data_IF_701288659613
#
_entry.id   IF_701288659613
#
_cell.length_a   1.000
_cell.length_b   1.000
_cell.length_c   1.000
_cell.angle_alpha   90.00
_cell.angle_beta   90.00
_cell.angle_gamma   90.00
#
_symmetry.space_group_name_H-M   'P 1'
#
loop_
_entity.id
_entity.type
_entity.pdbx_description
1 polymer ?
#
# COMPACT_ATOMS: atom_id res chain seq x y z
N UNK A 1 13.06 70.63 9.57
CA UNK A 1 13.36 70.55 11.14
C UNK A 1 14.04 69.33 11.18
N UNK A 2 15.26 69.05 11.05
CA UNK A 2 16.24 68.47 12.56
C UNK A 2 15.80 67.27 13.22
N UNK A 3 16.75 66.53 12.83
CA UNK A 3 18.39 66.56 13.55
C UNK A 3 18.18 65.05 13.91
N UNK A 4 18.59 63.63 14.33
CA UNK A 4 20.37 64.16 13.87
C UNK A 4 20.78 62.39 13.52
N UNK A 5 21.55 61.91 13.12
CA UNK A 5 22.43 60.41 13.30
C UNK A 5 23.12 60.52 14.42
N UNK A 6 23.14 59.27 14.92
CA UNK A 6 24.60 58.54 15.82
C UNK A 6 24.60 57.10 15.14
N UNK A 7 25.89 57.11 14.53
CA UNK A 7 26.92 56.53 14.44
C UNK A 7 27.29 55.54 15.53
N UNK A 8 27.88 54.67 15.00
CA UNK A 8 28.41 53.41 15.61
C UNK A 8 29.05 52.91 16.68
N UNK A 9 29.64 51.43 16.58
CA UNK A 9 30.95 51.39 16.82
C UNK A 9 31.00 49.20 16.09
N UNK A 10 31.53 49.35 15.91
CA UNK A 10 32.37 48.12 15.53
C UNK A 10 32.94 47.43 16.48
N UNK A 11 32.48 46.24 17.08
CA UNK A 11 33.75 45.43 17.77
C UNK A 11 33.58 44.25 17.16
N UNK A 12 34.93 43.94 16.51
CA UNK A 12 36.04 43.34 15.67
C UNK A 12 36.37 41.97 16.90
N UNK A 13 36.04 40.87 16.21
CA UNK A 13 37.24 39.49 17.03
C UNK A 13 36.71 38.79 18.28
N UNK A 14 36.66 37.24 17.61
CA UNK A 14 36.96 36.43 18.15
C UNK A 14 36.90 35.12 17.29
N UNK A 15 38.14 34.87 16.56
CA UNK A 15 38.40 33.69 15.91
C UNK A 15 39.96 33.00 17.41
N UNK A 16 38.97 31.67 17.39
CA UNK A 16 40.15 30.92 17.98
C UNK A 16 39.56 29.33 18.71
N UNK A 17 39.35 28.55 17.44
CA UNK A 17 40.66 27.40 18.17
C UNK A 17 39.84 26.61 18.82
N UNK A 18 38.85 25.53 18.60
CA UNK A 18 39.06 24.08 19.10
C UNK A 18 39.24 23.42 18.01
N UNK A 19 40.24 22.70 17.87
CA UNK A 19 40.73 21.36 16.81
C UNK A 19 40.38 20.48 18.22
N UNK A 20 39.90 19.08 17.61
CA UNK A 20 40.54 17.86 18.51
C UNK A 20 38.81 17.08 19.01
N UNK A 21 38.43 16.32 18.32
CA UNK A 21 37.63 15.11 18.62
C UNK A 21 37.67 14.43 17.97
N UNK A 22 38.58 13.62 16.86
CA UNK A 22 38.52 12.36 15.82
C UNK A 22 37.92 11.11 16.96
N UNK A 23 36.93 10.97 16.79
CA UNK A 23 36.33 9.72 17.40
C UNK A 23 35.99 8.72 16.07
N UNK A 24 36.78 7.69 16.74
CA UNK A 24 37.48 6.30 15.75
C UNK A 24 35.86 6.08 16.26
N UNK A 25 35.10 5.83 14.59
CA UNK A 25 33.91 4.66 14.41
C UNK A 25 34.88 3.52 14.15
N UNK A 26 34.90 2.72 15.15
CA UNK A 26 35.34 1.14 14.92
C UNK A 26 34.21 0.39 13.86
N UNK A 27 34.66 0.38 12.30
CA UNK A 27 34.14 -0.78 11.38
C UNK A 27 34.24 -1.95 11.53
N UNK A 28 33.15 -2.59 12.89
CA UNK A 28 33.24 -3.93 12.51
C UNK A 28 33.11 -5.53 11.31
N UNK A 29 34.28 -5.38 11.24
CA UNK A 29 34.38 -5.99 10.04
C UNK A 29 33.64 -7.51 9.89
N UNK A 30 32.39 -7.60 9.75
CA UNK A 30 31.78 -9.41 10.18
C UNK A 30 32.74 -10.19 9.08
N UNK A 31 33.09 -10.90 9.00
CA UNK A 31 34.18 -11.77 7.73
C UNK A 31 33.16 -13.09 8.69
N UNK A 32 31.92 -13.45 7.32
CA UNK A 32 31.72 -14.59 7.07
C UNK A 32 33.06 -15.82 6.73
N UNK A 33 33.04 -16.72 7.51
CA UNK A 33 33.24 -17.81 7.60
C UNK A 33 32.64 -19.05 6.64
N UNK A 34 33.33 -19.03 5.54
CA UNK A 34 32.66 -20.02 4.73
C UNK A 34 33.52 -21.74 5.67
N UNK A 35 33.06 -22.24 6.14
CA UNK A 35 33.43 -23.40 6.34
C UNK A 35 33.87 -24.76 5.08
N UNK A 36 34.65 -24.85 4.52
CA UNK A 36 34.75 -25.89 3.50
C UNK A 36 35.11 -27.44 4.36
N UNK A 37 33.88 -27.89 4.39
CA UNK A 37 34.07 -29.67 4.48
C UNK A 37 34.76 -30.30 3.11
N UNK A 38 35.65 -30.61 3.81
CA UNK A 38 36.83 -31.60 2.71
C UNK A 38 36.30 -33.15 3.16
N UNK A 39 35.42 -33.85 2.13
CA UNK A 39 35.48 -35.28 2.13
C UNK A 39 36.28 -36.23 2.29
N UNK A 40 36.93 -36.70 3.28
CA UNK A 40 38.18 -37.63 3.15
C UNK A 40 37.30 -38.87 2.65
N UNK A 41 37.66 -39.66 1.41
CA UNK A 41 37.48 -41.36 1.12
C UNK A 41 38.10 -41.69 1.88
N UNK A 42 37.75 -42.79 2.77
CA UNK A 42 38.17 -44.29 2.99
C UNK A 42 37.62 -45.32 2.54
N UNK A 43 38.03 -45.79 1.77
CA UNK A 43 37.32 -47.39 1.40
C UNK A 43 37.99 -48.62 2.13
N UNK A 44 36.36 -49.48 2.57
CA UNK A 44 36.90 -50.64 3.47
C UNK A 44 35.67 -51.67 2.95
N UNK A 45 36.85 -52.86 2.03
CA UNK A 45 36.23 -53.90 1.68
C UNK A 45 36.14 -54.38 2.95
N UNK A 46 34.71 -55.23 3.13
CA UNK A 46 34.31 -56.42 4.02
C UNK A 46 33.05 -57.30 3.83
N UNK A 47 33.41 -58.15 2.99
CA UNK A 47 32.87 -59.54 3.71
C UNK A 47 31.42 -59.92 3.78
N UNK A 48 30.85 -60.95 2.41
CA UNK A 48 29.26 -60.88 2.77
C UNK A 48 29.18 -62.16 3.55
N UNK A 49 28.17 -62.28 4.57
CA UNK A 49 27.41 -63.42 5.41
C UNK A 49 25.83 -62.91 5.09
N UNK A 50 25.59 -63.71 4.26
CA UNK A 50 24.32 -64.91 4.09
C UNK A 50 23.81 -65.24 5.44
N UNK A 51 22.73 -64.09 5.74
CA UNK A 51 21.79 -64.36 7.04
C UNK A 51 20.33 -64.56 6.14
N UNK A 52 19.80 -65.86 6.22
CA UNK A 52 18.03 -66.09 5.48
C UNK A 52 17.86 -65.65 6.27
N UNK A 53 17.00 -64.06 6.91
CA UNK A 53 16.00 -64.22 8.04
C UNK A 53 15.21 -63.66 7.39
N UNK A 54 13.81 -65.15 7.20
CA UNK A 54 12.47 -64.08 6.91
C UNK A 54 11.97 -63.29 7.50
N UNK A 55 11.68 -62.45 6.11
CA UNK A 55 10.31 -61.01 6.44
C UNK A 55 9.22 -61.21 6.11
N UNK A 56 9.12 -61.31 7.60
CA UNK A 56 7.44 -61.16 7.95
C UNK A 56 6.87 -59.56 7.34
N UNK A 57 6.19 -59.36 6.53
CA UNK A 57 5.99 -58.41 5.80
C UNK A 57 4.57 -57.89 6.87
N UNK A 58 5.27 -56.86 7.54
CA UNK A 58 4.60 -55.60 8.09
C UNK A 58 4.09 -54.79 6.81
N UNK A 59 2.56 -55.09 7.02
CA UNK A 59 2.18 -54.07 5.90
C UNK A 59 2.25 -52.54 6.77
N UNK A 60 2.98 -51.58 6.22
CA UNK A 60 2.79 -50.42 6.69
C UNK A 60 1.89 -49.79 6.01
N UNK A 61 0.46 -49.63 6.85
CA UNK A 61 -0.81 -48.79 6.63
C UNK A 61 -0.39 -47.36 6.18
N UNK A 62 -0.12 -46.99 5.20
CA UNK A 62 -0.24 -45.30 4.55
C UNK A 62 -1.26 -44.80 5.49
N UNK A 63 -1.05 -44.57 6.20
CA UNK A 63 -1.65 -43.66 7.07
C UNK A 63 -1.80 -42.25 6.50
N UNK A 64 -2.30 -42.13 5.07
CA UNK A 64 -2.67 -40.67 4.29
C UNK A 64 -2.96 -39.30 5.43
N UNK A 65 -1.90 -38.86 5.83
CA UNK A 65 -1.84 -37.75 6.96
C UNK A 65 -3.51 -36.85 6.13
N UNK A 66 -4.57 -36.42 6.70
CA UNK A 66 -5.58 -35.72 6.05
C UNK A 66 -5.31 -34.58 5.34
N UNK A 67 -5.37 -34.58 4.02
CA UNK A 67 -5.46 -33.57 3.30
C UNK A 67 -5.92 -32.21 4.25
N UNK A 68 -4.53 -31.25 4.18
CA UNK A 68 -4.88 -29.68 4.73
C UNK A 68 -5.61 -29.01 3.58
N UNK A 69 -6.74 -28.96 3.99
CA UNK A 69 -7.95 -28.39 2.72
C UNK A 69 -7.77 -27.25 2.62
N UNK A 70 -6.72 -27.13 0.84
CA UNK A 70 -6.71 -26.02 0.13
C UNK A 70 -7.66 -24.75 0.55
N UNK A 71 -6.40 -23.57 0.24
CA UNK A 71 -7.25 -22.33 0.78
C UNK A 71 -8.27 -22.35 -0.84
N UNK A 72 -9.81 -21.67 -0.38
CA UNK A 72 -10.38 -22.04 -1.36
C UNK A 72 -9.86 -20.67 -2.59
N UNK A 73 -9.90 -21.05 -4.03
CA UNK A 73 -9.78 -20.30 -5.12
C UNK A 73 -10.18 -19.26 -5.20
N UNK A 74 -9.76 -17.95 -5.56
CA UNK A 74 -10.11 -16.51 -5.96
C UNK A 74 -11.31 -17.11 -7.34
N UNK A 75 -12.83 -16.49 -7.02
CA UNK A 75 -13.93 -16.73 -8.38
C UNK A 75 -14.23 -15.00 -8.27
N UNK A 76 -13.38 -14.52 -9.61
CA UNK A 76 -13.96 -13.47 -9.70
C UNK A 76 -15.39 -13.24 -10.18
N UNK A 77 -16.16 -14.28 -10.60
CA UNK A 77 -17.82 -14.51 -10.97
C UNK A 77 -18.35 -14.65 -9.74
N UNK A 78 -18.81 -15.53 -8.98
CA UNK A 78 -18.75 -15.27 -6.97
C UNK A 78 -18.55 -13.49 -6.84
N UNK A 79 -17.56 -13.33 -6.97
CA UNK A 79 -17.53 -11.90 -6.68
C UNK A 79 -18.29 -10.79 -6.98
N UNK A 80 -18.07 -11.19 -8.63
CA UNK A 80 -19.44 -10.27 -9.68
C UNK A 80 -20.71 -10.18 -8.94
N UNK A 81 -21.53 -11.27 -9.00
CA UNK A 81 -22.64 -11.85 -8.08
C UNK A 81 -22.92 -11.13 -6.93
N UNK A 82 -21.79 -11.17 -5.90
CA UNK A 82 -22.24 -10.56 -4.56
C UNK A 82 -21.83 -8.66 -5.06
N UNK A 83 -20.91 -8.36 -5.60
CA UNK A 83 -20.80 -7.03 -5.97
C UNK A 83 -22.04 -6.63 -6.60
N UNK A 84 -22.51 -7.05 -7.65
CA UNK A 84 -23.66 -6.84 -7.97
C UNK A 84 -24.97 -6.59 -7.12
N UNK A 85 -25.51 -8.42 -6.92
CA UNK A 85 -26.75 -8.23 -6.15
C UNK A 85 -26.75 -8.43 -4.27
N UNK A 86 -25.50 -8.63 -4.14
CA UNK A 86 -25.45 -8.66 -2.82
C UNK A 86 -25.65 -10.07 -2.19
N UNK A 87 -26.03 -10.02 -0.27
CA UNK A 87 -26.59 -11.30 -0.20
C UNK A 87 -27.51 -11.36 0.67
N UNK A 88 -28.67 -11.06 1.06
CA UNK A 88 -29.12 -10.83 1.69
C UNK A 88 -29.59 -12.33 2.88
N UNK A 89 -29.33 -12.91 2.74
CA UNK A 89 -29.46 -14.23 3.51
C UNK A 89 -28.55 -14.07 4.91
N UNK A 90 -27.64 -13.17 4.01
CA UNK A 90 -26.25 -12.50 5.08
C UNK A 90 -25.74 -11.58 5.26
N UNK A 91 -27.03 -10.24 4.99
CA UNK A 91 -27.07 -9.09 5.52
C UNK A 91 -26.04 -7.96 4.54
N UNK A 92 -25.54 -8.86 3.14
CA UNK A 92 -24.83 -8.39 2.62
C UNK A 92 -25.31 -7.16 1.44
N UNK A 93 -25.61 -6.14 1.52
CA UNK A 93 -26.09 -4.89 -0.02
C UNK A 93 -25.21 -4.88 -0.43
N UNK A 94 -25.77 -4.82 -1.60
CA UNK A 94 -24.99 -4.76 -3.23
C UNK A 94 -24.40 -3.59 -3.51
N UNK A 95 -22.86 -3.71 -3.50
CA UNK A 95 -21.72 -2.38 -3.86
C UNK A 95 -22.06 -1.49 -4.58
N UNK A 96 -22.70 -2.36 -5.97
CA UNK A 96 -23.30 -1.77 -7.02
C UNK A 96 -24.12 -0.39 -6.60
N UNK A 97 -25.47 -0.38 -5.44
CA UNK A 97 -25.54 0.57 -5.24
C UNK A 97 -24.94 2.22 -5.25
N UNK A 98 -23.57 1.85 -4.39
CA UNK A 98 -23.34 3.35 -3.97
C UNK A 98 -22.21 3.39 -5.44
N UNK A 99 -21.50 2.03 -5.43
CA UNK A 99 -20.06 2.14 -6.41
C UNK A 99 -20.21 2.34 -7.34
N UNK A 100 -21.54 2.29 -8.50
CA UNK A 100 -21.89 1.88 -9.65
C UNK A 100 -21.58 0.91 -9.91
N UNK A 101 -21.86 0.05 -11.36
CA UNK A 101 -21.89 -1.00 -12.21
C UNK A 101 -20.40 -0.97 -12.38
N UNK A 102 -20.29 -2.19 -12.49
CA UNK A 102 -18.59 -2.45 -12.39
C UNK A 102 -17.33 -1.43 -11.65
N UNK A 103 -18.58 -0.73 -10.73
CA UNK A 103 -17.24 0.25 -9.71
C UNK A 103 -16.72 1.30 -10.34
N UNK A 104 -17.68 1.63 -11.21
CA UNK A 104 -18.04 2.90 -12.49
C UNK A 104 -18.68 3.76 -11.31
N UNK A 105 -18.26 4.63 -10.30
CA UNK A 105 -19.01 5.72 -9.27
C UNK A 105 -19.62 6.35 -10.23
N UNK A 106 -20.46 7.24 -10.94
CA UNK A 106 -21.02 7.80 -11.06
C UNK A 106 -21.26 9.74 -10.48
N UNK A 107 -20.69 9.23 -8.98
CA UNK A 107 -20.71 10.97 -8.19
C UNK A 107 -19.79 10.68 -7.10
N UNK A 108 -19.08 11.95 -7.06
CA UNK A 108 -17.96 11.80 -6.51
C UNK A 108 -18.31 11.63 -4.63
N UNK A 109 -19.41 11.25 -4.01
CA UNK A 109 -19.74 11.06 -2.79
C UNK A 109 -19.29 9.58 -3.01
N UNK A 110 -19.25 8.64 -3.65
CA UNK A 110 -19.11 7.64 -3.52
C UNK A 110 -17.46 7.06 -4.22
N UNK A 111 -16.51 6.20 -3.64
CA UNK A 111 -15.12 6.03 -4.88
C UNK A 111 -15.29 5.43 -5.94
N UNK A 112 -14.57 5.51 -7.06
CA UNK A 112 -14.53 4.55 -8.48
C UNK A 112 -13.60 3.67 -7.66
N UNK A 113 -13.83 2.32 -8.09
CA UNK A 113 -13.25 0.95 -7.43
C UNK A 113 -12.74 0.08 -8.64
N UNK A 114 -13.19 0.46 -9.58
CA UNK A 114 -12.75 -0.23 -11.28
C UNK A 114 -11.22 -0.37 -11.04
N UNK A 115 -10.45 -1.19 -11.82
CA UNK A 115 -9.39 -1.39 -12.03
C UNK A 115 -8.33 -1.59 -11.13
N UNK A 116 -8.48 -1.12 -9.48
CA UNK A 116 -8.46 -1.21 -9.00
C UNK A 116 -6.99 -2.21 -8.18
N UNK A 117 -6.17 -2.55 -7.76
CA UNK A 117 -5.25 -3.67 -7.31
C UNK A 117 -6.51 -4.35 -6.40
N UNK A 118 -6.34 -5.60 -6.94
CA UNK A 118 -6.81 -6.56 -6.26
C UNK A 118 -6.25 -6.51 -4.60
N UNK A 119 -5.08 -6.80 -4.20
CA UNK A 119 -4.77 -7.08 -3.17
C UNK A 119 -5.16 -5.21 -2.23
N UNK A 120 -5.15 -4.60 -2.48
CA UNK A 120 -5.62 -3.31 -2.28
C UNK A 120 -6.89 -3.10 -1.93
N UNK A 121 -7.69 -3.32 -2.37
CA UNK A 121 -9.44 -3.70 -2.31
C UNK A 121 -9.39 -4.58 -1.05
N UNK A 122 -8.93 -5.92 -1.08
CA UNK A 122 -8.92 -6.99 -0.32
C UNK A 122 -8.54 -5.90 1.14
N UNK A 123 -7.50 -5.52 0.73
CA UNK A 123 -7.07 -4.71 2.27
C UNK A 123 -7.75 -3.91 2.77
N UNK A 124 -8.62 -3.08 2.25
CA UNK A 124 -9.23 -1.77 2.57
C UNK A 124 -10.59 -2.52 2.86
N UNK A 125 -11.08 -3.63 2.74
CA UNK A 125 -12.24 -4.11 2.98
C UNK A 125 -11.86 -4.67 4.23
N UNK A 126 -11.05 -5.50 4.64
CA UNK A 126 -10.21 -5.74 5.86
C UNK A 126 -10.01 -5.01 6.68
N UNK A 127 -9.64 -3.68 6.28
CA UNK A 127 -9.31 -2.51 7.51
C UNK A 127 -10.53 -1.54 7.34
N UNK A 128 -11.70 -1.83 6.93
CA UNK A 128 -12.96 -1.96 7.03
C UNK A 128 -13.42 -2.76 8.23
N UNK A 129 -13.73 -3.95 8.12
CA UNK A 129 -14.13 -4.57 8.93
C UNK A 129 -13.42 -4.77 10.28
N UNK A 130 -12.29 -4.40 10.52
CA UNK A 130 -11.18 -4.28 11.79
C UNK A 130 -11.14 -3.36 12.36
N UNK A 131 -11.77 -1.84 11.67
CA UNK A 131 -11.80 -0.52 11.89
C UNK A 131 -10.47 0.18 11.69
N UNK A 132 -9.46 -0.71 11.20
CA UNK A 132 -8.29 0.22 11.25
C UNK A 132 -8.10 1.87 10.50
N UNK A 133 -9.51 1.29 9.49
CA UNK A 133 -10.00 1.96 8.52
C UNK A 133 -11.12 2.56 8.65
N UNK A 134 -11.54 4.00 9.93
CA UNK A 134 -12.88 4.31 9.98
C UNK A 134 -13.42 4.64 8.74
N UNK A 135 -15.01 4.32 8.35
CA UNK A 135 -15.85 4.87 7.54
C UNK A 135 -17.10 4.09 8.23
N UNK A 136 -18.09 4.66 8.74
CA UNK A 136 -18.99 4.04 9.11
C UNK A 136 -19.83 3.51 8.43
N UNK A 137 -19.92 3.87 7.51
CA UNK A 137 -20.88 3.08 6.24
C UNK A 137 -20.31 1.79 5.58
N UNK A 138 -18.64 2.06 5.14
CA UNK A 138 -17.86 1.13 4.96
C UNK A 138 -17.64 -0.46 5.84
N UNK A 139 -17.51 0.36 7.54
CA UNK A 139 -17.59 -0.87 8.36
C UNK A 139 -18.47 -1.80 7.94
N UNK A 140 -19.83 -0.92 8.33
CA UNK A 140 -21.16 -1.59 8.21
C UNK A 140 -20.96 -2.77 7.22
N UNK A 141 -21.15 -2.69 5.85
CA UNK A 141 -20.99 -2.90 4.66
C UNK A 141 -19.69 -4.02 4.66
N UNK A 142 -18.62 -4.13 5.19
CA UNK A 142 -17.69 -4.92 5.37
C UNK A 142 -17.73 -5.58 6.36
N UNK A 143 -18.54 -5.37 7.49
CA UNK A 143 -18.78 -6.31 8.87
C UNK A 143 -19.21 -7.78 8.60
N UNK A 144 -20.06 -7.87 7.92
CA UNK A 144 -20.75 -9.67 7.28
C UNK A 144 -19.97 -10.19 6.09
N UNK A 145 -18.83 -9.30 5.26
CA UNK A 145 -17.76 -10.30 4.62
C UNK A 145 -17.19 -10.72 4.91
N UNK A 146 -16.97 -11.87 4.30
CA UNK A 146 -15.94 -13.48 4.59
C UNK A 146 -14.46 -12.83 3.97
N UNK A 147 -13.27 -13.51 4.22
CA UNK A 147 -12.31 -13.59 3.53
C UNK A 147 -12.09 -13.60 2.13
N UNK A 148 -12.94 -15.09 1.88
CA UNK A 148 -13.16 -15.43 0.46
C UNK A 148 -14.13 -14.02 -0.45
N UNK A 149 -15.02 -13.52 0.41
CA UNK A 149 -15.82 -12.70 -0.51
C UNK A 149 -14.91 -11.79 -0.85
N UNK A 150 -14.36 -10.95 0.06
CA UNK A 150 -13.35 -10.01 -0.13
C UNK A 150 -12.47 -9.86 -1.53
N UNK A 151 -11.46 -10.96 -1.38
CA UNK A 151 -10.87 -11.52 -2.51
C UNK A 151 -11.80 -11.50 -3.77
N UNK A 152 -13.09 -12.27 -3.83
CA UNK A 152 -13.44 -12.51 -5.05
C UNK A 152 -13.84 -10.93 -5.44
N UNK A 153 -14.64 -10.24 -4.61
CA UNK A 153 -14.72 -8.84 -4.86
C UNK A 153 -13.83 -8.25 -5.68
N UNK A 154 -12.42 -8.10 -4.96
CA UNK A 154 -11.41 -7.78 -5.82
C UNK A 154 -10.64 -8.14 -6.87
N UNK A 155 -11.41 -9.50 -6.84
CA UNK A 155 -10.73 -9.99 -8.57
C UNK A 155 -12.11 -9.91 -9.66
N UNK A 156 -13.07 -9.18 -9.21
CA UNK A 156 -13.50 -8.98 -10.39
C UNK A 156 -13.37 -7.41 -10.49
N UNK A 157 -13.17 -6.84 -9.33
CA UNK A 157 -13.08 -5.21 -10.07
C UNK A 157 -11.90 -4.71 -10.25
N UNK A 158 -10.41 -5.64 -10.18
CA UNK A 158 -9.67 -5.44 -10.75
C UNK A 158 -9.44 -5.50 -12.53
N UNK A 159 -10.43 -6.28 -12.84
CA UNK A 159 -10.15 -6.51 -14.23
C UNK A 159 -11.59 -6.01 -15.03
N UNK A 160 -11.94 -4.65 -14.20
CA UNK A 160 -12.88 -3.66 -15.03
C UNK A 160 -11.81 -3.04 -15.84
N UNK A 161 -12.83 -2.43 -16.51
CA UNK A 161 -12.43 -0.79 -17.46
C UNK A 161 -11.85 0.18 -16.32
N UNK A 162 -10.80 0.58 -16.88
CA UNK A 162 -10.20 2.02 -15.77
C UNK A 162 -10.90 2.91 -15.97
N UNK A 163 -11.38 3.90 -14.99
CA UNK A 163 -11.88 4.84 -15.27
C UNK A 163 -11.97 5.77 -15.34
N UNK A 164 -12.28 6.56 -16.16
CA UNK A 164 -11.91 8.21 -17.01
C UNK A 164 -11.92 9.22 -15.74
N UNK A 165 -11.43 10.06 -15.73
CA UNK A 165 -11.64 11.50 -15.10
C UNK A 165 -11.16 12.68 -15.61
N UNK A 166 -11.67 13.63 -15.07
CA UNK A 166 -11.21 14.82 -15.54
C UNK A 166 -10.80 16.07 -14.59
N UNK A 167 -9.38 16.97 -15.08
CA UNK A 167 -9.29 17.44 -13.68
C UNK A 167 -10.35 18.74 -14.22
N UNK A 168 -10.78 19.60 -13.03
CA UNK A 168 -11.72 20.53 -13.46
C UNK A 168 -11.21 21.91 -13.46
N UNK A 169 -10.70 22.36 -12.34
CA UNK A 169 -10.08 23.37 -12.15
C UNK A 169 -8.32 23.90 -12.77
N UNK A 170 -8.62 24.46 -13.95
CA UNK A 170 -7.69 24.92 -14.60
C UNK A 170 -6.65 25.73 -14.18
N UNK A 171 -6.97 26.81 -13.21
CA UNK A 171 -5.89 27.39 -12.28
C UNK A 171 -5.06 26.66 -10.93
N UNK A 172 -5.76 25.35 -10.89
CA UNK A 172 -4.74 24.79 -10.36
C UNK A 172 -3.83 23.37 -10.42
N UNK A 173 -4.09 23.27 -11.84
CA UNK A 173 -3.42 21.78 -12.54
C UNK A 173 -2.24 21.91 -12.83
N UNK A 174 -1.12 22.90 -13.06
CA UNK A 174 0.38 23.37 -12.68
C UNK A 174 0.86 23.22 -11.19
N UNK A 175 0.14 23.30 -10.39
CA UNK A 175 0.52 23.19 -8.84
C UNK A 175 0.44 21.53 -8.40
N UNK A 176 -0.46 21.24 -9.34
CA UNK A 176 -1.01 20.10 -9.03
C UNK A 176 -0.24 18.54 -9.68
N UNK A 177 0.51 19.80 -10.76
CA UNK A 177 1.29 18.48 -11.44
C UNK A 177 2.57 18.40 -11.06
N UNK A 178 3.23 20.18 -10.38
CA UNK A 178 4.29 20.08 -9.82
C UNK A 178 4.33 19.18 -8.77
N UNK A 179 3.32 19.12 -7.46
CA UNK A 179 3.40 18.59 -6.43
C UNK A 179 3.21 16.52 -7.17
N UNK A 180 2.77 16.46 -8.14
CA UNK A 180 2.46 14.84 -7.92
C UNK A 180 3.91 14.29 -8.73
N UNK A 181 4.32 15.27 -9.51
CA UNK A 181 5.69 15.16 -10.30
C UNK A 181 6.74 14.97 -9.61
N UNK A 182 6.96 16.55 -8.94
CA UNK A 182 7.99 17.02 -8.35
C UNK A 182 8.06 17.07 -7.18
N UNK A 183 6.86 16.55 -6.38
CA UNK A 183 6.80 16.58 -4.92
C UNK A 183 6.70 18.13 -4.18
N UNK A 184 7.36 18.29 -3.16
CA UNK A 184 7.37 19.75 -2.46
C UNK A 184 9.17 19.72 -1.54
N UNK A 185 10.31 19.69 -2.17
CA UNK A 185 11.09 19.57 -1.39
C UNK A 185 11.58 19.92 -0.69
N UNK A 186 11.26 21.54 -0.07
CA UNK A 186 11.42 22.38 1.14
C UNK A 186 10.63 21.51 2.14
N UNK A 187 9.08 21.18 1.79
CA UNK A 187 8.58 20.35 2.88
C UNK A 187 8.81 18.72 3.56
N UNK A 188 9.70 18.40 2.65
CA UNK A 188 9.99 16.85 2.42
C UNK A 188 8.87 16.37 1.89
N UNK A 189 8.08 16.71 1.29
CA UNK A 189 6.88 16.03 0.26
C UNK A 189 7.87 15.19 -1.07
N UNK A 190 7.85 13.89 -1.06
CA UNK A 190 8.19 13.09 -2.04
C UNK A 190 7.11 13.51 -3.44
N UNK A 191 7.57 13.25 -4.72
CA UNK A 191 6.78 12.98 -5.66
C UNK A 191 5.95 11.81 -5.45
N UNK A 192 4.16 12.24 -5.64
CA UNK A 192 3.29 11.26 -5.49
C UNK A 192 3.40 9.95 -6.68
N UNK A 193 4.15 10.58 -7.55
CA UNK A 193 4.22 9.69 -8.53
C UNK A 193 5.49 8.30 -8.55
N UNK A 194 6.68 8.73 -7.68
CA UNK A 194 7.05 7.75 -7.08
C UNK A 194 6.81 7.06 -6.61
N UNK A 195 5.70 6.62 -5.97
CA UNK A 195 4.94 5.40 -5.61
C UNK A 195 3.54 5.16 -6.33
N UNK A 196 2.81 6.43 -6.61
CA UNK A 196 1.78 5.78 -7.64
C UNK A 196 1.83 5.60 -9.21
N UNK A 197 2.78 5.47 -9.70
CA UNK A 197 3.01 5.71 -10.93
C UNK A 197 2.66 7.07 -11.22
N UNK A 198 3.80 7.49 -12.77
CA UNK A 198 3.85 8.70 -13.35
C UNK A 198 1.76 9.24 -13.99
N UNK A 199 1.54 7.88 -14.37
CA UNK A 199 -0.01 8.15 -14.54
C UNK A 199 -1.10 7.64 -13.47
N UNK A 200 -1.23 7.84 -12.55
CA UNK A 200 -1.58 7.19 -11.64
C UNK A 200 -2.03 5.60 -11.18
N UNK A 201 -1.41 4.73 -12.35
CA UNK A 201 -1.93 3.36 -11.92
C UNK A 201 -1.36 2.73 -11.22
N UNK A 202 -0.65 2.95 -10.23
CA UNK A 202 0.01 2.62 -8.79
C UNK A 202 0.99 1.37 -9.09
N UNK A 203 1.46 0.73 -8.02
CA UNK A 203 2.36 -0.34 -8.29
C UNK A 203 1.43 -1.71 -7.59
N UNK A 204 1.37 -2.70 -8.08
CA UNK A 204 -0.12 -4.12 -7.54
C UNK A 204 0.96 -4.57 -6.37
N UNK A 205 -0.07 -4.55 -5.27
CA UNK A 205 0.17 -5.00 -4.13
C UNK A 205 0.52 -3.85 -2.46
N UNK A 206 1.64 -2.87 -3.37
CA UNK A 206 2.18 -1.83 -2.88
C UNK A 206 1.03 -0.54 -2.33
N UNK A 207 1.02 0.09 -4.25
CA UNK A 207 0.51 1.24 -3.58
C UNK A 207 -0.34 1.41 -4.87
N UNK A 208 -1.85 1.89 -4.29
CA UNK A 208 -3.16 1.88 -5.38
C UNK A 208 -2.99 2.96 -6.32
N UNK A 209 -4.07 2.48 -7.41
CA UNK A 209 -4.23 3.06 -8.29
C UNK A 209 -5.26 4.37 -7.69
N UNK A 210 -4.68 5.29 -8.22
CA UNK A 210 -5.27 7.03 -8.33
C UNK A 210 -6.18 7.71 -9.76
N UNK A 211 -4.98 6.88 -10.56
CA UNK A 211 -5.53 8.08 -11.79
C UNK A 211 -7.23 7.73 -12.23
N UNK A 212 -7.58 8.77 -12.46
CA UNK A 212 -9.34 8.78 -13.09
C UNK A 212 -10.15 9.16 -11.65
N UNK A 213 -9.79 8.54 -10.57
CA UNK A 213 -10.47 8.83 -9.20
C UNK A 213 -11.09 10.14 -8.81
N UNK A 214 -12.26 10.48 -8.48
CA UNK A 214 -12.81 11.66 -7.99
C UNK A 214 -11.98 12.87 -7.21
N UNK A 215 -11.78 13.91 -7.65
CA UNK A 215 -11.11 14.97 -6.91
C UNK A 215 -11.53 15.02 -5.51
N UNK A 216 -12.76 15.32 -5.09
CA UNK A 216 -13.21 15.21 -4.13
C UNK A 216 -13.06 14.03 -2.79
N UNK A 217 -12.97 12.90 -3.52
CA UNK A 217 -12.56 11.74 -3.03
C UNK A 217 -11.52 11.46 -2.39
N UNK A 218 -10.15 11.98 -3.35
CA UNK A 218 -8.89 12.08 -3.16
C UNK A 218 -8.50 13.02 -2.39
N UNK A 219 -9.17 14.33 -2.23
CA UNK A 219 -9.03 15.39 -1.00
C UNK A 219 -9.53 15.11 0.37
N UNK A 220 -10.25 14.05 0.18
CA UNK A 220 -11.05 13.80 1.53
C UNK A 220 -9.85 12.60 2.17
N UNK A 221 -9.44 11.71 1.35
CA UNK A 221 -8.65 10.85 1.67
C UNK A 221 -7.48 11.40 2.62
N UNK A 222 -6.86 12.05 1.68
CA UNK A 222 -5.70 13.21 2.29
C UNK A 222 -5.82 13.92 3.52
N UNK A 223 -7.23 14.75 3.66
CA UNK A 223 -7.22 15.25 4.98
C UNK A 223 -7.19 14.09 5.49
N UNK A 224 -8.67 12.59 5.45
CA UNK A 224 -8.20 12.33 6.50
C UNK A 224 -7.09 11.28 7.08
N UNK A 225 -5.68 11.12 6.19
CA UNK A 225 -4.80 10.73 6.35
C UNK A 225 -3.94 11.85 7.43
N UNK A 226 -4.13 13.48 7.36
CA UNK A 226 -3.57 14.20 8.01
C UNK A 226 -4.08 14.64 9.09
N UNK A 227 -5.34 14.38 9.10
CA UNK A 227 -6.36 14.65 10.73
C UNK A 227 -6.03 13.37 11.45
N UNK A 228 -5.75 12.00 11.00
CA UNK A 228 -5.60 11.08 11.81
C UNK A 228 -6.96 10.24 11.81
N UNK A 229 -8.08 10.27 10.93
CA UNK A 229 -9.14 9.71 11.17
C UNK A 229 -8.75 8.41 9.92
N UNK A 230 -7.67 8.38 8.82
CA UNK A 230 -7.37 7.06 8.20
C UNK A 230 -6.27 6.82 8.76
N UNK A 231 -5.82 5.86 9.12
CA UNK A 231 -4.44 5.54 9.84
C UNK A 231 -3.62 4.20 9.19
N UNK A 232 -4.42 3.62 8.11
CA UNK A 232 -3.75 2.16 7.56
C UNK A 232 -3.05 2.25 6.78
N UNK A 233 -1.88 3.58 6.77
CA UNK A 233 -1.08 3.92 5.97
C UNK A 233 -0.04 5.11 6.61
N UNK A 234 1.46 4.46 7.30
CA UNK A 234 2.04 5.66 8.13
C UNK A 234 2.71 6.48 7.08
N UNK A 235 2.62 5.90 5.83
CA UNK A 235 3.65 6.72 4.81
C UNK A 235 2.62 7.99 4.10
N UNK A 236 1.20 7.71 4.05
CA UNK A 236 0.55 8.39 3.63
C UNK A 236 0.03 9.53 5.07
N UNK A 237 -0.12 9.20 6.18
CA UNK A 237 0.08 10.27 7.18
C UNK A 237 0.99 10.90 7.11
N UNK A 238 2.21 10.82 7.16
CA UNK A 238 3.38 11.34 7.22
C UNK A 238 3.37 12.18 6.21
N UNK A 239 3.23 11.82 5.09
CA UNK A 239 2.96 12.91 3.89
C UNK A 239 1.85 14.20 3.87
N UNK A 240 0.61 13.44 4.29
CA UNK A 240 -0.18 14.41 4.24
C UNK A 240 -0.39 15.41 5.15
N UNK A 241 0.25 15.50 6.37
CA UNK A 241 0.31 16.14 7.30
C UNK A 241 1.49 17.45 6.52
N UNK A 242 2.24 16.96 5.94
CA UNK A 242 2.84 17.92 5.42
C UNK A 242 2.19 19.50 4.45
N UNK A 243 1.31 18.60 4.02
CA UNK A 243 0.47 19.27 2.44
C UNK A 243 -0.59 20.42 3.38
N UNK A 244 -0.60 21.37 2.93
CA UNK A 244 -2.11 22.42 2.70
C UNK A 244 -3.15 22.12 2.20
N UNK A 245 -4.17 22.74 2.40
CA UNK A 245 -5.64 22.40 2.20
C UNK A 245 -5.43 22.67 0.65
N UNK A 246 -4.91 23.50 0.01
CA UNK A 246 -4.48 24.30 -1.22
C UNK A 246 -3.90 23.29 -2.28
N UNK A 247 -2.64 22.90 -1.88
CA UNK A 247 -1.86 21.83 -2.52
C UNK A 247 -2.53 20.42 -2.27
N UNK A 248 -3.77 19.84 -1.54
CA UNK A 248 -4.22 18.80 -1.40
C UNK A 248 -5.39 18.81 -2.04
N UNK A 249 -6.00 19.95 -2.73
CA UNK A 249 -7.21 20.07 -3.74
C UNK A 249 -6.59 20.29 -4.91
N UNK A 250 -5.24 20.98 -5.59
CA UNK A 250 -4.74 20.82 -6.54
C UNK A 250 -4.38 19.64 -7.00
N UNK A 251 -3.31 18.65 -6.07
CA UNK A 251 -3.16 17.57 -6.67
C UNK A 251 -3.97 16.42 -6.49
N UNK A 252 -5.41 16.73 -5.92
CA UNK A 252 -6.48 16.30 -6.15
C UNK A 252 -7.02 16.11 -7.47
N UNK A 253 -7.48 17.26 -7.83
CA UNK A 253 -7.34 17.89 -9.20
C UNK A 253 -6.73 17.06 -10.45
N UNK A 254 -5.50 17.29 -10.16
CA UNK A 254 -4.37 16.93 -11.36
C UNK A 254 -4.73 15.46 -11.13
N UNK A 255 -5.09 14.91 -10.44
CA UNK A 255 -5.11 13.39 -10.03
C UNK A 255 -6.38 12.59 -11.05
N UNK A 256 -7.35 13.22 -10.43
CA UNK A 256 -8.38 13.08 -11.52
C UNK A 256 -8.38 13.32 -12.80
N UNK A 257 -7.52 14.01 -13.59
CA UNK A 257 -7.09 13.82 -14.62
C UNK A 257 -5.98 12.92 -15.77
N UNK A 258 -5.37 11.76 -14.35
CA UNK A 258 -4.50 11.14 -15.04
C UNK A 258 -5.01 10.00 -15.58
N UNK A 259 -4.95 9.53 -16.93
CA UNK A 259 -4.86 7.94 -17.31
C UNK A 259 -3.82 8.15 -18.44
#
# INVERSE_FOLDING_TARGET
MKYLMVLGKSCKSRAQTLLGIFAKVNIMRQTSQISKSTSLRAGFIALSIFALIGVSGVAIANDAAPAVPGKPKVDPAAGEALYSNGDASRGVTACLTCHGPKGQSATATWPKLSAQHAAYTTKQLKNFKDGSRANPVMMGMAATLTEQDMQNISAFLVKQPVSQGVAQNKNTIELGQSIYRGGIAAKGVPACAACHSPNGAGIPAQYPRLGGQWADYTNAQLLAFRDGIRKNSSQMTTIASKLSDQEMKAVSDYIAGLH
#
